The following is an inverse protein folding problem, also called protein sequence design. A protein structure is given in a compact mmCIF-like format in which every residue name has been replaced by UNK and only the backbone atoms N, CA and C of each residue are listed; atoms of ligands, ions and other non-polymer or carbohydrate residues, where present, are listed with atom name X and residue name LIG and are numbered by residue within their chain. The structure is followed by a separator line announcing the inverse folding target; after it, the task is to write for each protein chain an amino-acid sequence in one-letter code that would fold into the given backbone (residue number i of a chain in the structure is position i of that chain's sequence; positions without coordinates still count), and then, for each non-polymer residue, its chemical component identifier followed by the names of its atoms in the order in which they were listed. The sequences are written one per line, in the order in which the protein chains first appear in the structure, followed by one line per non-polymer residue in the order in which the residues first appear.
data_IF_002736132818
#
_entry.id   IF_002736132818
#
_cell.length_a   1.000
_cell.length_b   1.000
_cell.length_c   1.000
_cell.angle_alpha   90.00
_cell.angle_beta   90.00
_cell.angle_gamma   90.00
#
_symmetry.space_group_name_H-M   'P 1'
#
loop_
_entity.id
_entity.type
_entity.pdbx_description
1 polymer ?
#
# COMPACT_ATOMS: atom_id res chain seq x y z
N UNK A 1 -37.97 4.44 9.03
CA UNK A 1 -37.56 2.67 9.39
C UNK A 1 -36.60 2.68 8.34
N UNK A 2 -36.96 2.70 6.80
CA UNK A 2 -36.30 2.69 5.61
C UNK A 2 -34.61 3.26 5.75
N UNK A 3 -35.23 4.59 6.14
CA UNK A 3 -33.55 5.65 6.22
C UNK A 3 -32.96 4.95 7.31
N UNK A 4 -33.27 5.26 8.51
CA UNK A 4 -32.52 4.55 9.68
C UNK A 4 -31.44 3.10 9.41
N UNK A 5 -32.26 2.27 8.54
CA UNK A 5 -31.61 1.11 7.98
C UNK A 5 -30.52 1.64 6.98
N UNK A 6 -30.66 2.12 5.90
CA UNK A 6 -29.92 2.87 5.11
C UNK A 6 -28.70 3.59 5.21
N UNK A 7 -28.64 4.22 6.76
CA UNK A 7 -28.16 5.45 7.45
C UNK A 7 -26.80 4.52 8.01
N UNK A 8 -27.20 3.57 9.23
CA UNK A 8 -26.46 2.53 9.34
C UNK A 8 -25.88 1.44 8.80
N UNK A 9 -26.05 0.77 7.55
CA UNK A 9 -25.13 0.06 6.59
C UNK A 9 -24.34 1.15 5.91
N UNK A 10 -24.60 2.34 5.95
CA UNK A 10 -23.43 3.60 4.96
C UNK A 10 -22.10 3.85 6.36
N UNK A 11 -23.01 3.65 7.72
CA UNK A 11 -22.02 4.23 8.77
C UNK A 11 -21.34 2.63 8.83
N UNK A 12 -21.53 1.64 9.09
CA UNK A 12 -20.55 0.80 9.21
C UNK A 12 -19.96 0.59 8.05
N UNK A 13 -20.33 0.74 6.68
CA UNK A 13 -19.23 0.52 5.24
C UNK A 13 -18.24 2.06 5.97
N UNK A 14 -18.35 2.75 5.71
CA UNK A 14 -17.30 3.96 6.42
C UNK A 14 -15.89 3.63 7.40
N UNK A 15 -16.85 3.14 8.45
CA UNK A 15 -16.01 2.31 9.43
C UNK A 15 -15.32 1.49 9.20
N UNK A 16 -15.85 0.18 8.08
CA UNK A 16 -14.92 -0.22 7.51
C UNK A 16 -13.99 -0.20 6.40
N UNK A 17 -14.38 1.04 6.01
CA UNK A 17 -12.96 1.51 5.17
C UNK A 17 -12.14 1.98 6.37
N UNK A 18 -12.45 2.87 7.05
CA UNK A 18 -11.53 3.48 7.67
C UNK A 18 -10.71 2.42 8.82
N UNK A 19 -11.24 1.68 8.77
CA UNK A 19 -10.58 0.53 9.79
C UNK A 19 -9.18 -0.07 8.82
N UNK A 20 -9.79 -0.45 7.59
CA UNK A 20 -8.73 -1.18 6.20
C UNK A 20 -7.30 0.28 6.09
N UNK A 21 -7.75 1.42 6.35
CA UNK A 21 -6.73 2.67 5.75
C UNK A 21 -5.69 2.24 6.64
N UNK A 22 -5.57 2.15 7.93
CA UNK A 22 -4.15 1.77 8.15
C UNK A 22 -3.50 0.57 8.38
N UNK A 23 -4.09 -0.17 7.63
CA UNK A 23 -3.53 -1.33 7.73
C UNK A 23 -2.83 -1.48 5.92
N UNK A 24 -3.64 -1.01 5.58
CA UNK A 24 -3.18 -0.89 3.86
C UNK A 24 -2.11 0.23 3.70
N UNK A 25 -2.24 1.17 4.59
CA UNK A 25 -0.80 2.05 4.72
C UNK A 25 0.65 0.84 5.34
N UNK A 26 0.06 0.35 6.40
CA UNK A 26 1.41 -0.19 6.96
C UNK A 26 1.47 -1.21 5.92
N UNK A 27 0.86 -2.15 5.07
CA UNK A 27 1.69 -2.74 3.52
C UNK A 27 2.19 -1.80 2.90
N UNK A 28 1.69 -0.99 2.34
CA UNK A 28 2.37 0.21 1.52
C UNK A 28 4.26 0.67 1.99
N UNK A 29 4.02 0.58 3.41
CA UNK A 29 5.14 1.24 3.99
C UNK A 29 6.04 -0.11 4.49
N UNK A 30 5.67 -1.05 4.33
CA UNK A 30 6.88 -2.81 4.06
C UNK A 30 6.66 -3.12 2.64
N UNK A 31 6.39 -2.80 1.92
CA UNK A 31 6.21 -3.35 0.44
C UNK A 31 7.29 -1.77 -0.11
N UNK A 32 7.09 -0.55 0.22
CA UNK A 32 8.65 0.26 -0.07
C UNK A 32 9.78 -0.21 0.56
N UNK A 33 10.03 -0.36 2.17
CA UNK A 33 10.82 -1.07 2.53
C UNK A 33 11.54 -2.27 1.85
N UNK A 34 10.84 -3.00 1.13
CA UNK A 34 11.47 -4.08 0.69
C UNK A 34 11.85 -3.67 -0.81
N UNK A 35 10.96 -2.38 -1.91
CA UNK A 35 11.46 -2.04 -2.84
C UNK A 35 12.99 -1.32 -2.79
N UNK A 36 12.81 -0.36 -1.52
CA UNK A 36 14.05 0.37 -1.38
C UNK A 36 15.11 -0.75 -0.97
N UNK A 37 15.02 -1.98 -0.34
CA UNK A 37 15.82 -2.94 -0.23
C UNK A 37 16.06 -3.38 -1.29
N UNK A 38 15.62 -3.98 -1.97
CA UNK A 38 15.66 -4.46 -3.61
C UNK A 38 16.25 -3.78 -4.32
N UNK A 39 16.54 -2.30 -4.33
CA UNK A 39 16.82 -1.28 -5.47
C UNK A 39 18.50 -1.55 -4.72
N UNK A 40 18.60 -1.49 -3.08
CA UNK A 40 20.24 -1.41 -3.10
C UNK A 40 20.47 -2.28 -3.62
N UNK A 41 20.53 -3.68 -3.45
CA UNK A 41 21.09 -4.70 -3.76
C UNK A 41 21.33 -4.73 -5.12
N UNK A 42 20.17 -4.45 -6.03
CA UNK A 42 20.16 -4.29 -7.26
C UNK A 42 21.88 -3.20 -8.05
N UNK A 43 21.65 -1.71 -6.86
CA UNK A 43 22.41 -1.29 -7.64
C UNK A 43 24.08 -1.61 -6.69
N UNK A 44 24.03 -2.67 -5.87
CA UNK A 44 25.48 -3.25 -5.46
C UNK A 44 25.93 -4.32 -6.28
N UNK A 45 24.76 -5.15 -7.05
CA UNK A 45 25.02 -5.81 -8.10
C UNK A 45 25.97 -5.18 -9.31
N UNK A 46 25.05 -4.38 -9.63
CA UNK A 46 25.40 -3.40 -10.72
C UNK A 46 27.23 -3.16 -10.72
N UNK A 47 27.09 -2.29 -10.00
CA UNK A 47 28.63 -2.02 -9.53
C UNK A 47 29.54 -2.79 -9.10
N UNK A 48 29.28 -4.26 -8.74
CA UNK A 48 30.10 -5.17 -8.41
C UNK A 48 30.28 -5.84 -9.99
N UNK A 49 29.45 -6.14 -10.68
CA UNK A 49 29.27 -6.28 -12.41
C UNK A 49 30.43 -5.27 -13.04
N UNK A 50 29.88 -3.99 -13.06
CA UNK A 50 30.86 -3.22 -13.66
C UNK A 50 32.14 -2.90 -13.55
N UNK A 51 32.41 -3.31 -11.97
CA UNK A 51 34.05 -3.20 -12.01
C UNK A 51 34.29 -4.68 -12.00
N UNK A 52 33.84 -5.38 -12.13
CA UNK A 52 34.75 -6.44 -12.57
C UNK A 52 34.61 -6.64 -13.92
N UNK A 53 33.76 -6.22 -15.00
CA UNK A 53 34.42 -5.76 -16.53
C UNK A 53 35.27 -4.93 -16.91
N UNK A 54 34.91 -3.47 -16.08
CA UNK A 54 36.45 -3.03 -16.19
C UNK A 54 37.37 -3.62 -15.68
N UNK A 55 37.44 -4.20 -14.91
CA UNK A 55 39.03 -4.87 -14.59
C UNK A 55 39.64 -6.11 -15.77
N UNK A 56 38.73 -6.53 -16.15
CA UNK A 56 38.55 -7.48 -17.62
C UNK A 56 39.68 -6.26 -18.86
N UNK A 57 38.77 -4.93 -19.12
CA UNK A 57 39.23 -4.48 -20.01
C UNK A 57 40.35 -4.22 -19.42
N UNK A 58 41.02 -3.66 -18.71
CA UNK A 58 42.21 -3.17 -17.72
C UNK A 58 43.66 -4.23 -17.97
N UNK A 59 43.03 -5.79 -18.15
CA UNK A 59 43.85 -6.98 -18.36
C UNK A 59 43.71 -7.17 -19.41
N UNK A 60 43.07 -6.96 -20.35
CA UNK A 60 43.23 -6.84 -21.90
C UNK A 60 44.37 -5.96 -22.07
N UNK A 61 44.16 -4.79 -21.63
CA UNK A 61 45.22 -3.77 -22.39
C UNK A 61 46.46 -3.98 -21.93
N UNK A 62 46.25 -4.52 -20.62
CA UNK A 62 47.78 -5.13 -20.16
C UNK A 62 48.49 -6.41 -20.76
N UNK A 63 47.56 -6.88 -21.02
CA UNK A 63 48.11 -8.49 -22.18
C UNK A 63 48.19 -8.23 -23.49
N UNK A 64 47.74 -7.19 -24.11
CA UNK A 64 48.17 -6.40 -25.39
C UNK A 64 49.57 -5.95 -25.44
N UNK A 65 49.60 -5.49 -24.42
CA UNK A 65 50.84 -4.45 -23.88
C UNK A 65 51.81 -5.57 -24.18
N UNK A 66 51.62 -6.68 -23.06
CA UNK A 66 52.92 -7.32 -22.86
C UNK A 66 53.06 -8.18 -24.13
N UNK A 67 52.27 -8.44 -24.84
CA UNK A 67 52.64 -8.88 -26.26
C UNK A 67 53.25 -8.56 -27.25
N UNK A 68 52.96 -7.36 -27.53
CA UNK A 68 53.78 -6.61 -28.27
C UNK A 68 55.22 -6.40 -27.58
N UNK A 69 55.45 -6.44 -26.43
CA UNK A 69 56.65 -6.18 -25.45
C UNK A 69 57.58 -7.55 -25.79
N UNK A 70 56.80 -8.84 -26.20
CA UNK A 70 57.36 -10.27 -26.03
C UNK A 70 57.52 -10.59 -27.89
N UNK A 71 56.74 -9.86 -28.66
CA UNK A 71 57.07 -10.03 -29.67
C UNK A 71 58.18 -9.21 -30.50
N UNK A 72 58.41 -7.84 -29.27
CA UNK A 72 59.64 -7.23 -29.94
C UNK A 72 61.01 -7.76 -29.22
N UNK A 73 60.79 -8.54 -28.12
CA UNK A 73 61.91 -9.15 -27.34
C UNK A 73 62.53 -10.36 -28.18
N UNK A 74 61.05 -11.38 -28.91
CA UNK A 74 61.38 -12.21 -29.66
C UNK A 74 62.27 -12.25 -30.95
N UNK A 75 62.00 -10.63 -31.79
CA UNK A 75 62.58 -10.50 -32.96
C UNK A 75 64.23 -9.88 -32.17
N UNK A 76 64.17 -9.09 -31.04
CA UNK A 76 65.53 -9.04 -30.98
C UNK A 76 66.62 -10.04 -30.73
N UNK A 77 65.75 -11.37 -30.04
CA UNK A 77 66.56 -12.28 -30.02
C UNK A 77 66.78 -13.23 -31.19
N UNK A 78 65.57 -13.24 -31.54
CA UNK A 78 65.82 -13.63 -33.21
C UNK A 78 67.03 -13.14 -34.06
N UNK A 79 67.15 -11.26 -33.82
CA UNK A 79 68.25 -10.82 -34.33
C UNK A 79 69.83 -11.45 -33.93
N UNK A 80 69.79 -11.58 -32.96
CA UNK A 80 70.84 -11.92 -32.18
C UNK A 80 71.69 -13.04 -32.23
N UNK A 81 70.60 -13.95 -32.56
CA UNK A 81 70.97 -15.55 -33.18
C UNK A 81 71.12 -15.48 -34.50
N UNK A 82 70.52 -14.72 -35.49
CA UNK A 82 70.66 -14.28 -36.62
C UNK A 82 72.07 -13.88 -36.69
N UNK A 83 72.57 -12.82 -36.25
CA UNK A 83 73.87 -12.24 -35.93
C UNK A 83 74.99 -13.41 -35.34
N UNK A 84 74.79 -14.02 -34.42
CA UNK A 84 75.68 -14.83 -34.16
C UNK A 84 76.00 -16.03 -35.02
N UNK A 85 75.12 -16.75 -36.13
CA UNK A 85 75.08 -17.72 -36.76
C UNK A 85 75.80 -16.97 -38.20
N UNK A 86 75.78 -15.90 -38.87
CA UNK A 86 76.19 -15.25 -39.79
C UNK A 86 77.96 -15.41 -39.55
N UNK A 87 78.24 -14.69 -38.42
CA UNK A 87 79.28 -14.53 -37.48
C UNK A 87 80.41 -15.51 -37.47
N UNK A 88 79.53 -16.67 -37.87
CA UNK A 88 80.67 -18.27 -38.20
C UNK A 88 80.45 -19.14 -36.92
N UNK A 89 79.25 -18.91 -36.42
CA UNK A 89 78.94 -20.09 -35.32
C UNK A 89 79.58 -19.89 -33.55
N UNK A 90 79.39 -19.04 -32.93
CA UNK A 90 80.42 -18.55 -31.88
C UNK A 90 80.63 -19.86 -31.48
N UNK A 91 82.22 -20.02 -31.42
CA UNK A 91 82.71 -21.16 -30.30
C UNK A 91 82.46 -20.60 -29.26
N UNK A 92 82.25 -21.41 -28.37
CA UNK A 92 82.62 -21.22 -26.81
C UNK A 92 83.37 -20.17 -26.44
N UNK A 93 83.09 -19.03 -25.37
CA UNK A 93 83.89 -18.43 -25.09
C UNK A 93 85.09 -18.51 -24.42
N UNK A 94 85.26 -20.31 -24.20
CA UNK A 94 86.82 -21.12 -24.30
C UNK A 94 87.27 -21.07 -25.30
N UNK A 95 87.23 -21.18 -26.57
CA UNK A 95 87.30 -21.40 -28.18
C UNK A 95 87.92 -19.89 -28.46
N UNK A 96 86.88 -19.02 -28.39
CA UNK A 96 87.17 -17.51 -28.68
C UNK A 96 88.60 -17.03 -27.96
N UNK A 97 88.66 -17.25 -26.55
CA UNK A 97 90.15 -17.20 -25.64
C UNK A 97 91.10 -17.87 -26.59
N UNK A 98 90.81 -19.43 -26.71
CA UNK A 98 92.05 -20.30 -27.31
C UNK A 98 92.65 -19.48 -28.76
N UNK A 99 91.68 -19.27 -29.50
CA UNK A 99 92.38 -18.49 -30.57
C UNK A 99 92.73 -17.23 -31.10
N UNK A 100 93.28 -16.43 -29.68
CA UNK A 100 93.95 -15.41 -29.96
C UNK A 100 95.63 -15.73 -29.52
N UNK A 101 96.70 -14.66 -30.42
CA UNK A 101 97.97 -14.98 -30.56
C UNK A 101 98.48 -14.13 -29.57
N UNK A 102 97.88 -12.96 -28.86
CA UNK A 102 98.22 -12.11 -27.80
C UNK A 102 97.57 -11.88 -26.28
N UNK A 103 98.90 -11.60 -25.47
CA UNK A 103 98.19 -11.52 -24.07
C UNK A 103 96.62 -10.65 -23.84
N UNK A 104 97.37 -9.43 -24.56
CA UNK A 104 96.08 -8.26 -24.59
C UNK A 104 94.84 -8.31 -25.16
N UNK A 105 94.65 -9.02 -26.33
CA UNK A 105 93.76 -9.59 -27.00
C UNK A 105 92.94 -10.65 -26.65
N UNK A 106 93.50 -11.73 -25.45
CA UNK A 106 92.64 -12.67 -24.51
C UNK A 106 91.74 -11.89 -23.95
N UNK A 107 92.55 -10.96 -23.20
CA UNK A 107 91.54 -10.38 -22.14
C UNK A 107 90.41 -9.79 -22.25
N UNK A 108 90.75 -8.71 -23.63
CA UNK A 108 89.46 -8.45 -24.34
C UNK A 108 88.24 -9.15 -25.14
N UNK A 109 88.83 -10.44 -25.85
CA UNK A 109 87.97 -11.15 -25.61
C UNK A 109 86.82 -12.02 -24.92
N UNK A 110 88.36 -11.94 -23.55
CA UNK A 110 87.37 -12.68 -22.81
C UNK A 110 86.24 -12.30 -21.94
N UNK A 111 86.35 -10.48 -22.04
CA UNK A 111 85.23 -9.66 -21.24
C UNK A 111 84.34 -9.39 -22.53
N UNK A 112 84.58 -9.61 -24.12
CA UNK A 112 83.56 -9.45 -24.81
C UNK A 112 82.76 -10.92 -24.10
N UNK A 113 83.05 -12.37 -24.64
CA UNK A 113 82.31 -13.74 -24.03
C UNK A 113 81.94 -13.14 -22.82
N UNK A 114 82.19 -12.77 -21.59
CA UNK A 114 81.89 -12.69 -20.49
C UNK A 114 80.40 -11.91 -20.75
N UNK A 115 80.90 -10.55 -21.37
CA UNK A 115 79.73 -9.39 -21.64
C UNK A 115 78.65 -9.84 -22.19
N UNK A 116 78.89 -10.69 -23.68
CA UNK A 116 77.67 -11.83 -24.64
C UNK A 116 77.29 -12.85 -23.52
N UNK A 117 77.72 -13.53 -22.56
CA UNK A 117 77.08 -14.71 -21.65
C UNK A 117 76.39 -13.74 -20.71
N UNK A 118 76.62 -12.35 -20.29
CA UNK A 118 75.67 -12.07 -19.13
C UNK A 118 74.33 -11.50 -20.06
N UNK A 119 74.21 -10.80 -21.21
CA UNK A 119 73.71 -10.53 -22.14
C UNK A 119 72.63 -11.49 -22.36
N UNK A 120 73.04 -12.75 -22.62
CA UNK A 120 72.23 -14.34 -23.05
C UNK A 120 71.74 -14.59 -21.84
N UNK A 121 71.89 -14.39 -20.59
CA UNK A 121 71.43 -14.94 -19.64
C UNK A 121 70.26 -13.83 -18.84
N UNK A 122 70.73 -12.32 -19.06
CA UNK A 122 69.78 -11.62 -18.64
C UNK A 122 68.42 -11.83 -20.05
N UNK A 123 68.95 -12.03 -21.31
CA UNK A 123 67.91 -11.89 -21.95
C UNK A 123 66.78 -13.30 -21.79
N UNK A 124 67.71 -14.17 -21.55
CA UNK A 124 66.38 -15.67 -21.35
C UNK A 124 65.78 -15.28 -19.68
N UNK A 125 66.28 -14.84 -18.64
CA UNK A 125 65.96 -14.72 -17.26
C UNK A 125 64.81 -13.67 -17.63
N UNK A 126 64.57 -12.98 -18.82
CA UNK A 126 63.66 -11.59 -18.97
C UNK A 126 62.59 -12.15 -19.98
N UNK A 127 62.90 -12.99 -20.44
CA UNK A 127 62.13 -14.05 -21.47
C UNK A 127 61.25 -15.03 -20.52
N UNK A 128 62.11 -15.42 -19.30
CA UNK A 128 60.74 -16.25 -18.19
C UNK A 128 59.99 -15.53 -17.78
N UNK A 129 60.94 -14.89 -16.90
CA UNK A 129 59.91 -13.32 -16.60
C UNK A 129 58.66 -13.05 -16.82
N UNK A 130 59.09 -12.66 -18.27
CA UNK A 130 57.59 -12.17 -19.19
C UNK A 130 56.62 -13.24 -19.29
N UNK A 131 56.86 -14.69 -19.51
CA UNK A 131 56.76 -15.96 -19.66
C UNK A 131 55.41 -15.76 -18.24
N UNK A 132 56.47 -15.78 -17.34
CA UNK A 132 55.52 -15.74 -15.78
C UNK A 132 54.70 -15.08 -15.70
N UNK A 133 54.86 -13.71 -16.03
CA UNK A 133 54.26 -12.57 -16.04
C UNK A 133 52.74 -12.51 -16.95
N UNK A 134 52.92 -13.28 -18.36
CA UNK A 134 51.46 -13.76 -19.40
C UNK A 134 51.08 -14.64 -18.74
N UNK A 135 51.68 -15.61 -18.24
CA UNK A 135 50.46 -16.74 -17.75
C UNK A 135 50.03 -16.19 -16.62
N UNK A 136 50.51 -15.43 -15.47
CA UNK A 136 49.40 -14.88 -14.49
C UNK A 136 48.77 -13.70 -14.71
N UNK A 137 48.57 -13.33 -16.14
CA UNK A 137 47.68 -12.58 -16.37
C UNK A 137 46.38 -12.74 -17.08
N UNK A 138 47.12 -13.91 -17.94
CA UNK A 138 46.02 -15.21 -18.58
C UNK A 138 44.92 -16.12 -17.27
N UNK A 139 45.41 -16.34 -16.21
CA UNK A 139 44.83 -16.94 -14.92
C UNK A 139 43.84 -15.94 -14.14
N UNK A 140 44.33 -14.79 -14.27
CA UNK A 140 43.57 -13.88 -13.54
C UNK A 140 42.68 -13.07 -14.67
N UNK A 141 42.66 -13.11 -15.83
CA UNK A 141 41.75 -13.34 -16.71
C UNK A 141 40.42 -14.33 -16.79
N UNK A 142 41.17 -15.26 -16.86
CA UNK A 142 40.06 -16.48 -16.79
C UNK A 142 39.26 -16.29 -15.11
N UNK A 143 39.99 -15.98 -14.19
CA UNK A 143 39.13 -16.00 -12.69
C UNK A 143 37.74 -14.75 -13.07
N UNK A 144 38.42 -13.91 -13.48
CA UNK A 144 37.62 -12.42 -13.78
C UNK A 144 36.35 -12.41 -14.90
N UNK A 145 36.91 -13.77 -15.77
CA UNK A 145 35.45 -13.74 -16.72
C UNK A 145 34.69 -14.51 -16.02
N UNK A 146 34.97 -15.75 -15.63
CA UNK A 146 34.30 -16.60 -14.80
C UNK A 146 33.80 -16.14 -13.36
N UNK A 147 34.09 -15.05 -13.03
CA UNK A 147 33.38 -14.23 -12.12
C UNK A 147 32.12 -13.26 -12.60
N UNK A 148 32.57 -13.07 -13.71
CA UNK A 148 31.13 -12.07 -14.66
C UNK A 148 30.27 -13.15 -14.48
N UNK A 149 30.33 -13.98 -15.03
CA UNK A 149 28.83 -14.45 -15.61
C UNK A 149 28.01 -14.84 -14.58
N UNK A 150 29.05 -15.36 -13.01
CA UNK A 150 27.99 -15.46 -11.50
C UNK A 150 27.63 -13.77 -11.43
N UNK A 151 28.30 -12.96 -11.18
CA UNK A 151 27.85 -11.68 -11.63
C UNK A 151 26.55 -10.50 -12.43
N UNK A 152 26.30 -11.25 -13.46
CA UNK A 152 25.23 -10.97 -14.48
C UNK A 152 23.98 -11.69 -14.10
N UNK A 153 24.25 -13.16 -13.56
CA UNK A 153 23.29 -13.56 -12.88
C UNK A 153 22.67 -13.15 -11.81
N UNK A 154 23.66 -12.42 -11.01
CA UNK A 154 23.66 -11.81 -9.79
C UNK A 154 22.64 -10.64 -9.82
N UNK A 155 23.02 -9.77 -10.73
CA UNK A 155 22.55 -8.30 -11.16
C UNK A 155 21.02 -8.40 -12.23
N UNK A 156 20.98 -9.70 -12.40
CA UNK A 156 19.41 -9.89 -13.28
C UNK A 156 18.41 -10.42 -12.71
N UNK A 157 19.27 -10.84 -11.38
CA UNK A 157 17.89 -11.74 -10.07
C UNK A 157 17.75 -10.38 -9.59
N UNK A 158 18.62 -9.70 -9.20
CA UNK A 158 18.45 -7.78 -8.34
C UNK A 158 17.31 -7.65 -8.84
N UNK A 159 17.68 -6.78 -10.30
CA UNK A 159 17.04 -6.45 -11.02
C UNK A 159 15.57 -7.00 -11.04
N UNK A 160 15.49 -8.06 -11.57
CA UNK A 160 14.08 -8.84 -11.11
C UNK A 160 13.21 -8.75 -10.47
N UNK A 161 14.14 -8.95 -9.15
CA UNK A 161 13.91 -8.63 -7.67
C UNK A 161 13.09 -6.56 -7.17
N UNK A 162 13.90 -6.00 -7.51
CA UNK A 162 13.85 -4.78 -7.52
C UNK A 162 12.58 -3.94 -8.28
N UNK A 163 12.35 -4.77 -9.58
CA UNK A 163 11.36 -4.23 -10.36
C UNK A 163 9.85 -5.11 -9.60
N UNK A 164 10.01 -6.28 -9.53
CA UNK A 164 8.84 -7.20 -8.85
C UNK A 164 8.29 -6.49 -7.29
N UNK A 165 9.41 -5.44 -6.72
CA UNK A 165 9.18 -5.01 -5.13
C UNK A 165 8.39 -3.81 -5.91
N UNK A 166 8.47 -2.78 -7.04
CA UNK A 166 8.28 -1.55 -6.69
C UNK A 166 6.95 -2.12 -7.86
N UNK A 167 6.52 -2.72 -8.36
CA UNK A 167 5.32 -3.19 -8.89
C UNK A 167 4.03 -3.37 -7.79
N UNK A 168 4.54 -4.13 -6.84
CA UNK A 168 4.11 -4.53 -5.51
C UNK A 168 3.96 -2.97 -5.16
N UNK A 169 4.48 -2.41 -4.88
CA UNK A 169 4.40 -1.02 -4.07
C UNK A 169 3.42 0.03 -4.67
N UNK A 170 3.57 -0.28 -6.11
CA UNK A 170 2.88 0.99 -6.76
C UNK A 170 1.30 0.50 -6.69
N UNK A 171 1.33 -1.23 -6.73
CA UNK A 171 0.45 -1.58 -6.76
C UNK A 171 -1.03 -1.34 -5.49
N UNK A 172 0.31 -1.78 -4.14
CA UNK A 172 -0.47 -1.14 -2.78
C UNK A 172 -0.71 0.47 -2.55
N UNK A 173 0.05 1.46 -3.43
CA UNK A 173 -0.06 2.41 -2.95
C UNK A 173 -1.58 3.02 -4.00
N UNK A 174 -2.25 2.36 -5.18
CA UNK A 174 -3.22 2.38 -5.64
C UNK A 174 -4.23 1.78 -5.12
N UNK A 175 -4.43 0.37 -4.44
CA UNK A 175 -5.20 0.11 -3.43
C UNK A 175 -5.66 1.19 -2.25
N UNK A 176 -4.30 1.80 -1.62
CA UNK A 176 -4.62 2.11 -0.57
C UNK A 176 -5.29 3.95 -1.27
N UNK A 177 -5.38 4.60 -2.37
CA UNK A 177 -5.60 5.85 -2.77
C UNK A 177 -7.28 5.25 -2.87
N UNK A 178 -7.46 3.93 -3.94
CA UNK A 178 -8.98 3.43 -3.23
C UNK A 178 -9.87 3.53 -2.64
N UNK A 179 -8.91 3.02 -1.57
CA UNK A 179 -9.75 2.83 -0.25
C UNK A 179 -9.75 4.11 0.29
N UNK A 180 -9.46 5.32 0.40
CA UNK A 180 -8.98 6.74 0.92
C UNK A 180 -10.41 6.93 -0.28
N UNK A 181 -10.70 6.85 -1.36
CA UNK A 181 -11.48 7.87 -2.08
C UNK A 181 -12.64 6.87 -1.77
N UNK A 182 -12.89 5.84 -1.12
CA UNK A 182 -13.88 4.90 -0.95
C UNK A 182 -14.71 5.58 0.17
N UNK A 183 -13.81 5.78 1.17
CA UNK A 183 -14.21 6.13 2.51
C UNK A 183 -14.43 8.22 2.21
N UNK A 184 -13.99 8.66 1.88
CA UNK A 184 -14.71 10.03 1.41
C UNK A 184 -15.48 9.66 0.66
N UNK A 185 -16.38 9.11 -0.61
CA UNK A 185 -17.63 8.69 -0.44
C UNK A 185 -18.40 8.44 -0.06
N UNK A 186 -18.40 7.36 0.90
CA UNK A 186 -19.10 6.54 2.28
C UNK A 186 -18.97 7.71 2.96
N UNK A 187 -18.23 9.05 3.33
CA UNK A 187 -18.30 10.00 4.30
C UNK A 187 -19.53 11.13 3.61
N UNK A 188 -19.34 11.23 2.73
CA UNK A 188 -20.29 12.28 2.21
C UNK A 188 -21.73 11.62 1.65
N UNK A 189 -21.60 10.51 1.63
CA UNK A 189 -22.93 9.83 1.77
C UNK A 189 -23.65 9.92 2.67
N UNK A 190 -23.30 9.72 3.90
CA UNK A 190 -23.65 9.40 5.27
C UNK A 190 -23.90 10.71 5.78
N UNK A 191 -23.16 12.16 5.77
CA UNK A 191 -23.33 13.27 6.06
C UNK A 191 -24.35 14.07 5.24
N UNK A 192 -24.91 13.35 3.89
CA UNK A 192 -26.13 13.82 3.27
C UNK A 192 -27.50 13.38 3.61
N UNK A 193 -27.42 12.08 4.17
CA UNK A 193 -28.49 10.96 4.70
C UNK A 193 -28.92 11.64 6.00
N UNK A 194 -27.45 11.82 6.77
CA UNK A 194 -27.74 12.43 8.05
C UNK A 194 -28.13 13.45 8.09
N UNK A 195 -27.92 14.95 7.18
CA UNK A 195 -28.75 16.00 6.85
C UNK A 195 -30.12 15.86 6.58
N UNK A 196 -30.73 14.67 5.64
CA UNK A 196 -31.86 14.83 5.38
C UNK A 196 -33.04 14.09 6.49
N UNK A 197 -32.36 13.03 7.15
CA UNK A 197 -32.35 12.62 8.74
C UNK A 197 -32.70 13.87 9.81
N UNK A 198 -31.91 14.79 9.78
CA UNK A 198 -32.33 16.12 10.73
C UNK A 198 -33.30 16.82 10.41
N UNK A 199 -33.42 16.83 8.79
CA UNK A 199 -34.24 17.66 8.67
C UNK A 199 -35.96 17.24 8.79
N UNK A 200 -35.93 16.03 8.56
CA UNK A 200 -37.02 15.29 8.49
C UNK A 200 -37.25 15.09 10.47
N UNK A 201 -36.70 14.88 10.80
CA UNK A 201 -36.63 15.22 12.55
C UNK A 201 -37.00 16.64 12.77
N UNK A 202 -36.89 17.60 12.51
CA UNK A 202 -37.33 18.82 12.69
C UNK A 202 -38.40 19.51 11.94
N UNK A 203 -39.18 18.84 11.15
CA UNK A 203 -40.55 18.82 10.27
C UNK A 203 -41.40 17.76 11.35
N UNK A 204 -41.34 16.63 11.97
CA UNK A 204 -41.95 16.28 13.18
C UNK A 204 -42.57 16.72 13.92
N UNK A 205 -40.66 17.62 14.25
CA UNK A 205 -41.35 18.13 15.81
C UNK A 205 -42.09 19.69 15.53
N UNK A 206 -41.91 20.12 14.48
CA UNK A 206 -42.92 21.12 14.13
C UNK A 206 -44.05 20.54 14.10
N UNK A 207 -44.66 19.86 13.39
CA UNK A 207 -45.91 19.10 13.45
C UNK A 207 -46.26 18.41 14.65
N UNK A 208 -45.69 18.23 15.36
CA UNK A 208 -45.90 17.72 16.90
C UNK A 208 -46.27 19.18 17.51
N UNK A 209 -45.35 20.46 17.44
CA UNK A 209 -45.58 21.34 18.03
C UNK A 209 -47.32 22.18 18.22
N UNK A 210 -47.63 21.90 16.58
CA UNK A 210 -48.26 22.45 15.73
C UNK A 210 -49.74 21.49 16.28
N UNK A 211 -49.74 20.21 16.43
CA UNK A 211 -50.43 19.37 17.18
C UNK A 211 -50.66 19.70 18.26
N UNK A 212 -49.67 19.31 19.06
CA UNK A 212 -50.10 19.84 20.91
C UNK A 212 -51.20 20.84 20.78
N UNK A 213 -50.45 22.54 20.21
CA UNK A 213 -51.12 23.85 20.19
C UNK A 213 -52.52 23.89 20.07
N UNK A 214 -53.07 23.17 18.75
CA UNK A 214 -54.20 22.56 18.47
C UNK A 214 -55.12 21.75 19.68
N UNK A 215 -54.40 20.30 20.20
CA UNK A 215 -54.74 20.28 21.33
C UNK A 215 -55.33 21.12 22.37
N UNK A 216 -54.28 22.11 22.83
CA UNK A 216 -54.61 23.42 23.76
C UNK A 216 -55.56 23.99 23.45
N UNK A 217 -55.93 24.22 22.23
CA UNK A 217 -57.16 25.42 21.47
C UNK A 217 -58.10 24.37 22.02
N UNK A 218 -58.09 23.37 21.57
CA UNK A 218 -59.44 22.69 21.93
C UNK A 218 -59.76 22.57 23.40
N UNK A 219 -59.12 22.24 24.24
CA UNK A 219 -59.01 22.32 25.75
C UNK A 219 -59.84 23.76 26.41
N UNK A 220 -58.90 24.64 25.34
CA UNK A 220 -59.45 26.01 26.49
C UNK A 220 -61.13 26.05 25.88
N UNK A 221 -61.11 25.88 24.24
CA UNK A 221 -62.43 25.94 24.56
C UNK A 221 -63.47 24.90 24.53
N UNK A 222 -63.13 24.07 25.38
CA UNK A 222 -63.85 22.64 25.93
C UNK A 222 -64.35 23.70 27.29
N UNK A 223 -63.12 24.23 28.06
CA UNK A 223 -63.43 24.88 28.77
C UNK A 223 -64.07 26.11 28.85
N UNK A 224 -64.23 26.83 28.08
CA UNK A 224 -64.98 28.02 28.31
C UNK A 224 -66.47 27.69 27.81
N UNK A 225 -67.01 26.58 26.78
CA UNK A 225 -67.87 26.18 27.10
C UNK A 225 -68.71 25.43 27.80
N UNK A 226 -67.64 25.01 28.69
CA UNK A 226 -68.09 23.90 30.17
C UNK A 226 -68.70 22.86 29.54
N UNK A 227 -68.24 22.03 28.62
CA UNK A 227 -68.91 20.49 28.17
C UNK A 227 -68.50 19.86 28.84
N UNK A 228 -69.15 19.01 29.79
CA UNK A 228 -68.87 18.16 30.75
C UNK A 228 -69.51 16.75 29.85
N UNK A 229 -68.38 15.99 29.26
CA UNK A 229 -68.97 14.70 28.53
C UNK A 229 -68.86 14.12 30.14
N UNK A 230 -70.05 12.95 30.52
CA UNK A 230 -70.06 12.41 31.73
C UNK A 230 -69.64 10.93 31.27
N UNK A 231 -68.17 10.48 30.65
CA UNK A 231 -67.39 9.65 30.23
C UNK A 231 -67.22 8.94 31.59
N UNK A 232 -67.41 7.80 31.72
CA UNK A 232 -66.99 6.63 33.25
C UNK A 232 -65.57 6.62 32.87
N UNK A 233 -64.94 6.68 34.25
CA UNK A 233 -63.47 7.12 34.66
C UNK A 233 -62.57 5.61 34.40
N UNK A 234 -63.24 4.48 33.32
CA UNK A 234 -62.51 3.58 32.89
C UNK A 234 -62.44 3.50 31.06
N UNK A 235 -61.19 3.45 30.90
CA UNK A 235 -60.65 3.61 29.58
C UNK A 235 -61.50 1.74 29.04
N UNK A 236 -61.79 1.94 27.78
CA UNK A 236 -61.70 0.34 27.19
C UNK A 236 -60.66 0.50 26.61
N UNK A 237 -60.92 -1.24 26.34
CA UNK A 237 -59.28 -1.83 24.96
C UNK A 237 -59.46 -0.75 23.34
N UNK A 238 -58.86 -0.16 22.65
CA UNK A 238 -58.90 0.33 21.51
C UNK A 238 -58.89 -0.73 20.69
N UNK A 239 -58.49 -1.98 20.85
CA UNK A 239 -58.65 -3.17 20.07
C UNK A 239 -60.01 -3.90 20.30
N UNK A 240 -60.62 -5.26 19.55
CA UNK A 240 -61.24 -5.98 19.92
C UNK A 240 -60.61 -7.25 20.41
N UNK A 241 -58.85 -7.26 20.18
CA UNK A 241 -58.06 -8.39 20.40
C UNK A 241 -57.30 -8.05 21.61
N UNK A 242 -56.44 -9.17 22.16
CA UNK A 242 -55.34 -8.98 23.43
C UNK A 242 -54.79 -7.15 22.88
N UNK A 243 -54.13 -6.45 23.59
CA UNK A 243 -52.83 -5.58 23.31
C UNK A 243 -52.04 -6.28 23.76
N UNK A 244 -50.94 -6.37 22.57
CA UNK A 244 -49.60 -6.70 22.49
C UNK A 244 -49.13 -5.50 22.42
N UNK A 245 -47.97 -5.34 23.02
CA UNK A 245 -47.47 -3.87 23.38
C UNK A 245 -46.32 -4.02 22.17
N UNK A 246 -46.16 -3.30 20.83
CA UNK A 246 -44.81 -3.79 20.18
C UNK A 246 -43.38 -2.45 20.30
N UNK A 247 -44.56 -1.30 20.51
CA UNK A 247 -43.20 -0.23 20.97
C UNK A 247 -43.64 0.65 22.00
N UNK A 248 -43.40 1.04 23.34
CA UNK A 248 -43.66 1.43 24.56
C UNK A 248 -43.80 2.83 24.34
N UNK A 249 -44.30 3.91 24.86
CA UNK A 249 -44.18 4.99 25.48
C UNK A 249 -43.01 5.88 26.07
N UNK A 250 -42.56 6.59 25.54
CA UNK A 250 -40.93 7.23 26.20
C UNK A 250 -39.88 7.22 25.89
N UNK A 251 -38.73 7.10 26.48
CA UNK A 251 -37.16 7.73 25.14
C UNK A 251 -36.80 6.29 25.61
N UNK A 252 -36.59 6.07 24.35
CA UNK A 252 -36.20 5.02 23.33
C UNK A 252 -34.77 5.43 23.51
N UNK A 253 -33.74 4.38 22.49
CA UNK A 253 -31.85 4.59 21.95
C UNK A 253 -32.59 3.67 20.83
N UNK A 254 -32.45 4.78 19.59
CA UNK A 254 -32.41 3.80 18.49
C UNK A 254 -31.20 2.81 18.22
N UNK A 255 -31.41 1.57 18.02
CA UNK A 255 -30.21 0.30 18.56
C UNK A 255 -29.35 -0.05 17.72
N UNK A 256 -29.22 0.81 16.32
CA UNK A 256 -27.94 1.14 15.74
C UNK A 256 -27.55 2.56 15.41
N UNK A 257 -28.40 3.42 15.83
CA UNK A 257 -28.02 4.98 15.23
C UNK A 257 -27.95 5.41 16.28
N UNK A 258 -27.40 4.80 17.92
CA UNK A 258 -27.39 5.80 19.58
C UNK A 258 -28.42 6.74 19.64
N UNK A 259 -28.91 6.90 18.95
CA UNK A 259 -30.21 8.50 18.98
C UNK A 259 -30.89 8.38 20.10
N UNK A 260 -31.22 9.67 20.96
CA UNK A 260 -32.51 9.12 22.04
C UNK A 260 -33.95 9.69 21.02
N UNK A 261 -34.90 8.56 20.86
CA UNK A 261 -36.09 9.31 20.54
C UNK A 261 -36.81 9.45 21.79
N UNK A 262 -37.82 10.02 21.64
CA UNK A 262 -39.29 10.06 22.67
C UNK A 262 -40.31 9.65 21.62
N UNK A 263 -41.02 8.38 22.16
CA UNK A 263 -42.40 7.93 21.59
C UNK A 263 -43.84 8.56 22.50
N UNK A 264 -44.39 9.45 21.57
CA UNK A 264 -45.19 10.04 22.39
C UNK A 264 -46.66 8.84 22.37
N UNK A 265 -46.52 7.42 22.29
CA UNK A 265 -47.60 6.79 22.08
C UNK A 265 -47.57 5.49 22.67
N UNK A 266 -48.47 4.47 22.31
CA UNK A 266 -48.09 3.33 22.42
C UNK A 266 -48.63 2.46 21.44
N UNK A 267 -47.35 1.57 20.85
CA UNK A 267 -47.62 1.10 19.77
C UNK A 267 -48.08 -0.66 19.80
N UNK A 268 -49.54 -0.95 19.39
CA UNK A 268 -50.22 -2.27 20.00
C UNK A 268 -49.94 -2.91 18.94
N UNK A 269 -49.66 -4.18 18.57
CA UNK A 269 -49.77 -5.36 17.28
C UNK A 269 -51.25 -5.68 16.75
N UNK A 270 -51.59 -5.48 15.66
CA UNK A 270 -52.74 -5.43 15.31
C UNK A 270 -52.65 -5.95 13.48
N UNK A 271 -53.64 -6.92 12.80
CA UNK A 271 -53.62 -7.48 11.51
C UNK A 271 -54.12 -6.17 11.20
N UNK A 272 -53.96 -5.89 9.80
CA UNK A 272 -54.53 -4.84 8.71
C UNK A 272 -55.93 -5.09 9.03
N UNK A 273 -57.25 -4.30 8.97
CA UNK A 273 -58.38 -4.07 9.05
C UNK A 273 -58.77 -4.56 9.68
N UNK A 274 -58.57 -4.72 11.20
CA UNK A 274 -58.77 -4.86 12.77
C UNK A 274 -59.53 -3.17 12.52
N UNK A 275 -60.42 -3.87 13.69
CA UNK A 275 -61.57 -2.47 13.73
C UNK A 275 -60.39 -1.63 15.26
N UNK A 276 -60.35 -0.42 15.16
CA UNK A 276 -59.72 0.63 16.28
C UNK A 276 -61.39 1.34 16.51
N UNK A 277 -61.38 0.80 18.04
CA UNK A 277 -62.37 1.51 18.92
C UNK A 277 -61.51 3.03 19.63
N UNK A 278 -62.90 3.89 20.11
CA UNK A 278 -62.54 5.44 20.73
C UNK A 278 -62.11 4.35 22.37
N UNK A 279 -61.21 4.73 22.93
CA UNK A 279 -61.10 4.40 24.73
C UNK A 279 -62.15 4.56 25.40
N UNK A 280 -62.77 5.98 25.38
CA UNK A 280 -64.31 6.42 26.15
C UNK A 280 -65.00 6.99 24.65
N UNK A 281 -66.27 7.54 25.51
CA UNK A 281 -67.05 8.00 24.42
C UNK A 281 -66.65 9.78 24.49
N UNK A 282 -66.48 10.08 23.06
CA UNK A 282 -66.37 11.58 22.46
C UNK A 282 -66.67 11.85 21.64
N UNK A 283 -66.28 12.92 21.05
CA UNK A 283 -66.24 13.89 19.46
C UNK A 283 -65.22 13.74 18.82
N UNK A 284 -64.87 12.71 17.42
CA UNK A 284 -63.98 13.29 16.47
C UNK A 284 -63.93 14.44 16.10
N UNK A 285 -62.15 15.26 16.57
CA UNK A 285 -63.00 16.59 16.03
C UNK A 285 -61.58 16.70 14.79
N UNK A 286 -61.08 15.59 14.31
CA UNK A 286 -60.02 15.38 13.10
C UNK A 286 -60.48 14.54 12.70
N UNK A 287 -59.78 14.16 11.48
CA UNK A 287 -59.05 13.26 10.44
C UNK A 287 -58.50 13.60 9.28
N UNK A 288 -57.18 13.68 9.70
CA UNK A 288 -56.05 14.14 8.94
C UNK A 288 -54.98 12.70 8.53
N UNK A 289 -54.19 13.04 7.69
CA UNK A 289 -53.02 12.44 7.39
C UNK A 289 -51.51 13.47 7.98
N UNK A 290 -51.20 12.63 8.65
CA UNK A 290 -49.74 13.37 9.39
C UNK A 290 -48.58 12.49 8.60
N UNK A 291 -47.48 13.54 8.41
CA UNK A 291 -45.90 12.72 7.49
C UNK A 291 -45.42 11.48 8.42
N UNK A 292 -45.89 11.57 9.94
CA UNK A 292 -45.19 10.91 10.42
C UNK A 292 -46.29 9.55 11.12
N UNK A 293 -47.19 9.56 11.40
CA UNK A 293 -48.41 8.77 11.61
C UNK A 293 -49.20 8.27 10.75
N UNK A 294 -49.18 8.84 9.36
CA UNK A 294 -50.30 8.15 8.31
C UNK A 294 -51.79 8.73 8.70
N UNK A 295 -52.43 8.35 8.57
CA UNK A 295 -53.89 8.65 8.96
C UNK A 295 -53.95 8.55 10.57
N UNK A 296 -54.44 9.82 10.64
CA UNK A 296 -54.68 10.06 12.28
C UNK A 296 -56.55 10.36 12.70
N UNK A 297 -56.53 9.90 13.32
CA UNK A 297 -58.27 10.06 14.20
C UNK A 297 -58.03 10.83 15.62
N UNK A 298 -58.35 11.88 15.60
CA UNK A 298 -58.02 12.83 17.39
C UNK A 298 -59.88 12.62 17.44
N UNK A 299 -60.13 12.09 18.93
CA UNK A 299 -60.91 12.17 19.52
C UNK A 299 -61.42 13.08 21.04
N UNK A 300 -62.29 13.95 21.37
CA UNK A 300 -62.40 14.64 22.17
C UNK A 300 -63.30 13.94 22.89
N UNK A 301 -62.69 13.82 24.62
CA UNK A 301 -63.11 13.15 25.22
C UNK A 301 -64.20 13.85 26.27
N UNK A 302 -64.14 15.25 26.37
CA UNK A 302 -64.17 16.42 26.86
C UNK A 302 -63.47 16.42 28.19
N UNK A 303 -64.10 16.61 29.56
CA UNK A 303 -63.63 16.80 30.86
C UNK A 303 -63.62 15.31 31.60
N UNK A 304 -62.58 14.79 31.92
CA UNK A 304 -61.83 13.97 32.73
C UNK A 304 -61.51 13.94 33.63
N UNK A 305 -61.80 13.84 34.97
CA UNK A 305 -61.16 13.88 36.62
C UNK A 305 -60.67 15.71 36.35
N UNK A 306 -61.17 16.01 35.82
CA UNK A 306 -60.85 17.45 35.99
C UNK A 306 -59.88 18.11 35.03
N UNK A 307 -59.23 17.28 34.06
CA UNK A 307 -58.14 17.98 32.80
C UNK A 307 -59.03 17.44 31.54
N UNK A 308 -58.85 18.20 30.77
CA UNK A 308 -60.02 17.64 29.34
C UNK A 308 -58.70 16.63 28.67
N UNK A 309 -59.51 15.48 28.27
CA UNK A 309 -59.05 14.59 27.76
C UNK A 309 -58.96 14.12 26.14
N UNK A 310 -58.05 13.98 25.51
CA UNK A 310 -58.20 14.01 23.79
C UNK A 310 -57.35 12.44 23.67
N UNK A 311 -58.09 11.57 22.49
CA UNK A 311 -56.52 10.53 22.17
C UNK A 311 -56.78 10.55 20.73
N UNK A 312 -55.12 10.07 20.35
CA UNK A 312 -55.24 9.69 18.52
C UNK A 312 -55.10 8.50 18.20
N UNK A 313 -55.57 8.07 17.19
CA UNK A 313 -55.72 6.91 16.82
C UNK A 313 -54.70 7.12 15.38
N UNK A 314 -53.59 6.27 15.21
CA UNK A 314 -52.67 6.28 14.10
C UNK A 314 -52.43 4.96 13.23
#
# INVERSE_FOLDING_TARGET
EGLDASLAQVYLDLETANAQIPVAQAELDTANERYEGAKREHDVAQAQLDAAQAEVARLNTAMEKARKQQEESQKAVGALAREMYQSGGVSSPLLIALSSSGTEEIADRAAAADAMTRAQDSALSQAMDMQAATRNQQSRQDAVTSRISSLEEKARKASEEAESAKNTAETKLRELDELKKTSEEKRAQWDAQKAQAEEQLGQWQREYQDATSKLAAIDEENRRQNRRYTSSSNFSSPLPVPLVVTSPFGWRVHPVLGISRYHNGTDFAANCGTEIYPVAEGVVTAVTVETAGGNVVYVNHGMMNGASMSTAYV
#
